data_IF_557634969222
#
_entry.id   IF_557634969222
#
_cell.length_a   1.000
_cell.length_b   1.000
_cell.length_c   1.000
_cell.angle_alpha   90.00
_cell.angle_beta   90.00
_cell.angle_gamma   90.00
#
_symmetry.space_group_name_H-M   'P 1'
#
loop_
_entity.id
_entity.type
_entity.pdbx_description
1 polymer ?
#
# COMPACT_ATOMS: atom_id res chain seq x y z
N UNK A 1 4.84 -10.73 -1.93
CA UNK A 1 4.55 -12.21 -1.18
C UNK A 1 6.30 -12.55 -1.21
N UNK A 2 5.73 -13.62 -0.45
CA UNK A 2 7.49 -14.10 0.54
C UNK A 2 8.31 -15.14 -0.31
N UNK A 3 8.74 -14.37 -1.58
CA UNK A 3 9.74 -14.23 -2.84
C UNK A 3 10.89 -14.76 -1.89
N UNK A 4 11.31 -13.72 -0.42
CA UNK A 4 12.40 -14.11 0.26
C UNK A 4 12.47 -15.45 0.78
N UNK A 5 11.36 -15.78 1.36
CA UNK A 5 11.05 -17.10 2.22
C UNK A 5 11.76 -17.91 1.70
N UNK A 6 12.05 -18.36 0.23
CA UNK A 6 12.69 -19.61 -0.20
C UNK A 6 14.50 -19.35 -0.44
N UNK A 7 14.66 -18.18 -0.66
CA UNK A 7 16.78 -17.48 -1.15
C UNK A 7 16.96 -17.51 0.67
N UNK A 8 16.01 -16.64 0.93
CA UNK A 8 16.91 -16.07 2.09
C UNK A 8 16.35 -17.30 4.25
N UNK A 9 17.61 -18.03 4.38
CA UNK A 9 17.12 -19.19 5.74
C UNK A 9 16.52 -18.28 7.17
N UNK A 10 17.14 -16.58 6.71
CA UNK A 10 16.81 -16.31 8.01
C UNK A 10 15.41 -15.49 8.35
N UNK A 11 14.96 -15.44 6.79
CA UNK A 11 13.45 -14.75 6.27
C UNK A 11 12.36 -16.16 7.02
N UNK A 12 13.19 -16.97 5.89
CA UNK A 12 12.03 -18.55 5.94
C UNK A 12 11.42 -18.66 7.22
N UNK A 13 12.21 -18.75 8.46
CA UNK A 13 12.17 -18.99 9.94
C UNK A 13 11.34 -18.14 10.58
N UNK A 14 11.12 -16.88 10.15
CA UNK A 14 10.47 -15.79 10.38
C UNK A 14 8.95 -15.95 9.89
N UNK A 15 9.32 -16.62 8.72
CA UNK A 15 7.59 -16.19 7.71
C UNK A 15 6.86 -16.89 8.27
N UNK A 16 5.66 -16.22 8.26
CA UNK A 16 4.50 -16.47 9.02
C UNK A 16 3.19 -16.53 7.97
N UNK A 17 3.06 -16.30 6.87
CA UNK A 17 2.58 -16.10 5.55
C UNK A 17 1.25 -15.10 5.83
N UNK A 18 0.71 -14.49 7.52
CA UNK A 18 -0.27 -13.79 7.65
C UNK A 18 -0.10 -12.57 7.92
N UNK A 19 1.35 -11.96 7.90
CA UNK A 19 1.19 -10.51 8.51
C UNK A 19 0.69 -9.27 7.29
N UNK A 20 0.64 -9.88 6.41
CA UNK A 20 0.34 -9.18 4.65
C UNK A 20 -0.92 -9.34 4.87
N UNK A 21 -1.47 -10.37 5.51
CA UNK A 21 -3.11 -10.35 5.28
C UNK A 21 -3.32 -9.58 6.79
N UNK A 22 -3.26 -9.72 7.47
CA UNK A 22 -3.52 -8.99 8.95
C UNK A 22 -3.63 -7.16 8.96
N UNK A 23 -1.79 -7.10 8.18
CA UNK A 23 -1.90 -5.54 7.85
C UNK A 23 -2.97 -4.65 7.06
N UNK A 24 -3.63 -5.40 6.26
CA UNK A 24 -4.42 -5.46 4.85
C UNK A 24 -6.12 -5.89 5.97
N UNK A 25 -6.30 -6.41 6.69
CA UNK A 25 -7.35 -6.29 7.60
C UNK A 25 -7.74 -5.04 8.14
N UNK A 26 -6.30 -4.80 8.92
CA UNK A 26 -6.04 -3.78 9.42
C UNK A 26 -7.04 -2.30 9.05
N UNK A 27 -5.74 -2.39 7.76
CA UNK A 27 -6.22 -1.12 6.88
C UNK A 27 -7.75 -1.09 6.98
N UNK A 28 -8.85 -2.20 6.57
CA UNK A 28 -9.97 -2.42 6.17
C UNK A 28 -10.60 -2.24 7.82
N UNK A 29 -10.36 -2.71 8.44
CA UNK A 29 -10.86 -2.58 10.06
C UNK A 29 -11.02 -1.03 10.42
N UNK A 30 -10.04 -0.30 9.76
CA UNK A 30 -10.49 1.65 10.09
C UNK A 30 -11.12 2.20 9.36
N UNK A 31 -11.81 1.09 8.47
CA UNK A 31 -12.53 2.05 7.12
C UNK A 31 -12.24 2.62 5.88
N UNK A 32 -10.92 1.68 5.73
CA UNK A 32 -9.95 1.99 4.51
C UNK A 32 -10.30 0.99 3.63
N UNK A 33 -9.96 1.33 2.19
CA UNK A 33 -9.91 0.15 1.34
C UNK A 33 -8.84 -0.47 1.46
N UNK A 34 -8.51 -1.42 0.93
CA UNK A 34 -7.35 -2.78 1.11
C UNK A 34 -8.16 -3.98 -0.03
N UNK A 35 -7.11 -4.67 -0.04
CA UNK A 35 -7.37 -5.62 -0.92
C UNK A 35 -8.15 -6.98 -0.14
N UNK A 36 -9.23 -7.28 -0.67
CA UNK A 36 -9.63 -8.89 -0.31
C UNK A 36 -8.99 -9.84 -0.99
N UNK A 37 -8.86 -11.01 0.06
CA UNK A 37 -8.33 -12.16 0.06
C UNK A 37 -8.35 -13.48 0.46
N UNK A 38 -7.94 -14.40 0.34
CA UNK A 38 -8.51 -15.47 0.84
C UNK A 38 -6.89 -16.46 0.85
N UNK A 39 -6.75 -17.44 1.52
CA UNK A 39 -6.36 -18.74 1.35
C UNK A 39 -6.89 -19.71 0.25
N UNK A 40 -6.41 -20.63 0.23
CA UNK A 40 -6.89 -21.50 -0.59
C UNK A 40 -5.78 -22.44 -1.06
N UNK A 41 -5.97 -24.07 -1.29
CA UNK A 41 -5.07 -25.22 -1.65
C UNK A 41 -5.14 -25.14 -2.96
N UNK A 42 -3.96 -24.80 -3.60
CA UNK A 42 -3.96 -25.36 -5.14
C UNK A 42 -3.63 -26.91 -5.23
N UNK A 43 -4.11 -27.10 -6.45
CA UNK A 43 -3.95 -28.61 -6.88
C UNK A 43 -3.51 -28.50 -7.99
N UNK A 44 -2.62 -28.58 -9.01
CA UNK A 44 -2.24 -28.97 -10.50
C UNK A 44 -1.94 -30.03 -10.90
N UNK A 45 -3.01 -30.56 -12.23
CA UNK A 45 -3.26 -31.65 -12.62
C UNK A 45 -3.37 -32.62 -11.58
N UNK A 46 -4.31 -32.24 -10.61
CA UNK A 46 -4.80 -33.06 -9.27
C UNK A 46 -3.96 -33.76 -8.16
N UNK A 47 -2.67 -33.14 -8.43
CA UNK A 47 -1.65 -33.35 -7.59
C UNK A 47 -1.74 -31.68 -6.25
N UNK A 48 -1.81 -31.96 -5.08
CA UNK A 48 -1.85 -30.94 -4.40
C UNK A 48 -0.56 -30.13 -4.14
N UNK A 49 -0.24 -28.84 -4.51
CA UNK A 49 0.72 -27.95 -4.61
C UNK A 49 0.94 -26.96 -3.08
N UNK A 50 -0.03 -27.30 -2.78
CA UNK A 50 0.18 -26.02 -1.39
C UNK A 50 -1.00 -25.21 -1.14
N UNK A 51 -0.84 -24.59 0.18
CA UNK A 51 -1.67 -23.37 0.36
C UNK A 51 -1.08 -22.14 -0.71
N UNK A 52 -1.91 -21.33 -0.57
CA UNK A 52 -1.92 -20.12 -1.57
C UNK A 52 -2.57 -19.32 -1.41
N UNK A 53 -1.68 -17.90 -0.98
CA UNK A 53 -2.81 -17.14 -0.84
C UNK A 53 -3.18 -16.45 -1.91
N UNK A 54 -4.56 -16.23 -2.29
CA UNK A 54 -4.74 -15.21 -3.74
C UNK A 54 -5.52 -13.82 -2.64
N UNK A 55 -5.26 -12.88 -4.05
CA UNK A 55 -5.84 -11.47 -3.25
C UNK A 55 -5.84 -10.44 -4.87
N UNK A 56 -6.78 -9.57 -4.49
CA UNK A 56 -6.84 -8.48 -5.49
C UNK A 56 -5.60 -7.91 -5.84
N UNK A 57 -5.54 -7.69 -6.59
CA UNK A 57 -4.17 -6.32 -7.37
C UNK A 57 -4.82 -4.86 -7.60
N UNK A 58 -3.83 -4.21 -6.65
CA UNK A 58 -4.10 -2.74 -6.97
C UNK A 58 -3.31 -2.21 -8.31
N UNK A 59 -4.68 -2.15 -9.38
CA UNK A 59 -4.68 -1.69 -10.59
C UNK A 59 -5.66 -0.87 -10.89
N UNK A 60 -5.96 -0.31 -11.91
CA UNK A 60 -7.03 0.51 -12.43
C UNK A 60 -8.57 -0.18 -12.50
N UNK A 61 -8.30 -1.32 -12.79
CA UNK A 61 -9.45 -2.19 -12.71
C UNK A 61 -10.18 -2.28 -11.26
N UNK A 62 -8.98 -2.08 -10.47
CA UNK A 62 -9.22 -2.25 -8.78
C UNK A 62 -9.58 -0.82 -8.32
N UNK A 63 -9.45 -0.29 -8.87
CA UNK A 63 -9.63 1.33 -8.60
C UNK A 63 -11.32 1.50 -8.81
N UNK A 64 -11.55 1.21 -10.49
CA UNK A 64 -12.67 1.24 -10.77
C UNK A 64 -13.74 0.64 -10.40
N UNK A 65 -13.80 -0.67 -9.58
CA UNK A 65 -14.19 -1.88 -9.07
C UNK A 65 -14.98 -0.86 -7.36
N UNK A 66 -13.74 0.02 -7.07
CA UNK A 66 -14.30 -0.25 -5.19
C UNK A 66 -14.19 1.40 -5.10
N UNK A 67 -14.09 2.55 -6.34
CA UNK A 67 -14.60 3.58 -6.20
C UNK A 67 -15.00 4.34 -7.35
N UNK A 68 -15.86 3.38 -7.81
CA UNK A 68 -16.32 3.86 -9.30
C UNK A 68 -15.57 4.32 -10.43
N UNK A 69 -16.33 5.18 -11.31
CA UNK A 69 -15.67 6.02 -12.43
C UNK A 69 -15.46 4.86 -13.67
N UNK A 70 -14.30 5.10 -14.34
CA UNK A 70 -13.72 4.05 -15.78
C UNK A 70 -12.67 3.75 -15.46
N UNK A 71 -11.77 2.93 -15.70
CA UNK A 71 -10.37 2.50 -15.61
C UNK A 71 -9.39 3.05 -15.84
N UNK A 72 -9.71 3.59 -16.90
CA UNK A 72 -8.62 4.42 -18.10
C UNK A 72 -7.98 6.01 -17.08
N UNK A 73 -9.11 6.04 -16.15
CA UNK A 73 -9.41 7.60 -15.84
C UNK A 73 -8.67 7.44 -14.27
N UNK A 74 -7.70 6.28 -14.09
CA UNK A 74 -7.11 6.48 -12.81
C UNK A 74 -5.83 5.91 -13.23
N UNK A 75 -4.89 7.06 -12.14
CA UNK A 75 -3.16 6.73 -12.18
C UNK A 75 -3.04 5.70 -10.77
N UNK A 76 -2.47 4.76 -11.12
CA UNK A 76 -1.63 3.65 -9.97
C UNK A 76 -0.61 3.69 -9.96
N UNK A 77 0.25 3.96 -9.05
CA UNK A 77 1.68 3.73 -9.13
C UNK A 77 2.40 2.99 -7.58
N UNK A 78 3.29 2.76 -7.71
CA UNK A 78 4.49 2.26 -6.47
C UNK A 78 5.07 3.48 -6.28
N UNK A 79 6.11 3.04 -5.39
CA UNK A 79 7.41 4.09 -4.90
C UNK A 79 8.19 4.70 -6.33
N UNK A 80 8.65 3.22 -7.63
CA UNK A 80 9.28 3.61 -8.56
C UNK A 80 8.45 4.08 -9.66
N UNK A 81 7.29 4.04 -9.91
CA UNK A 81 6.11 4.19 -11.29
C UNK A 81 5.26 3.98 -11.22
N UNK A 82 4.29 4.34 -12.60
CA UNK A 82 3.42 4.11 -12.57
C UNK A 82 2.33 2.89 -13.14
N UNK A 83 1.97 2.04 -12.60
CA UNK A 83 1.68 0.81 -13.61
C UNK A 83 0.54 1.11 -14.35
N UNK A 84 -0.15 1.78 -14.17
CA UNK A 84 -1.48 2.57 -15.13
C UNK A 84 -1.64 3.83 -15.19
N UNK A 85 -1.81 4.60 -16.07
CA UNK A 85 -1.51 6.03 -16.01
C UNK A 85 -0.60 6.85 -16.51
N UNK A 86 -0.52 8.11 -15.54
CA UNK A 86 0.80 8.33 -15.40
C UNK A 86 1.47 9.04 -14.15
N UNK A 87 2.19 9.25 -14.10
CA UNK A 87 3.11 9.97 -12.51
C UNK A 87 2.61 11.62 -12.76
N UNK A 88 2.05 12.19 -13.37
CA UNK A 88 1.73 13.52 -13.50
C UNK A 88 1.26 14.41 -12.33
N UNK A 89 -0.06 13.92 -12.19
CA UNK A 89 -0.43 14.29 -11.10
C UNK A 89 0.26 14.29 -9.70
N UNK A 90 0.75 13.27 -9.81
CA UNK A 90 1.95 13.07 -8.10
C UNK A 90 2.85 13.64 -8.38
N UNK A 91 3.36 13.65 -9.58
CA UNK A 91 4.70 14.67 -9.73
C UNK A 91 4.43 16.30 -9.07
N UNK A 92 3.12 16.38 -9.30
CA UNK A 92 3.18 17.82 -9.17
C UNK A 92 2.77 17.92 -8.01
N UNK A 93 1.88 16.97 -7.19
CA UNK A 93 2.13 17.51 -5.55
C UNK A 93 3.49 17.16 -4.86
N UNK A 94 4.35 16.39 -5.66
CA UNK A 94 5.70 16.02 -4.82
C UNK A 94 6.53 17.82 -4.75
N UNK A 95 6.28 18.02 -6.17
CA UNK A 95 7.25 19.51 -6.00
C UNK A 95 6.39 20.65 -5.25
N UNK A 96 5.39 20.69 -4.66
CA UNK A 96 4.87 21.35 -3.62
C UNK A 96 5.73 20.77 -2.09
N UNK A 97 5.55 19.08 -2.08
CA UNK A 97 5.73 18.90 -0.56
C UNK A 97 7.48 18.45 -0.33
N UNK A 98 8.26 18.36 -1.25
CA UNK A 98 9.33 18.29 -1.48
C UNK A 98 10.58 19.37 -1.06
N UNK A 99 9.73 20.40 -0.85
CA UNK A 99 10.28 21.93 -0.83
C UNK A 99 9.67 22.85 0.23
N UNK A 100 10.26 22.48 1.36
CA UNK A 100 9.69 23.06 2.94
C UNK A 100 9.20 24.61 2.82
N UNK A 101 10.16 25.46 1.78
CA UNK A 101 9.43 27.01 1.79
C UNK A 101 8.50 27.22 0.75
N UNK A 102 8.44 25.93 -0.07
CA UNK A 102 6.68 26.22 -0.54
C UNK A 102 5.59 25.39 -0.08
N UNK A 103 5.81 24.18 1.04
CA UNK A 103 5.50 24.03 2.15
C UNK A 103 4.50 25.26 3.36
N UNK A 104 5.20 26.10 3.49
CA UNK A 104 4.95 26.80 4.22
C UNK A 104 4.17 27.86 3.60
N UNK A 105 3.67 27.85 2.57
CA UNK A 105 2.59 28.75 1.69
C UNK A 105 1.51 28.56 2.14
N UNK A 106 0.67 28.90 3.06
CA UNK A 106 -1.16 28.46 2.93
C UNK A 106 -1.68 28.16 1.82
N UNK A 107 -1.91 28.70 0.49
CA UNK A 107 -2.31 28.21 -0.23
C UNK A 107 -1.96 26.91 -0.90
N UNK A 108 -0.49 26.53 -1.49
CA UNK A 108 0.37 25.58 -1.37
C UNK A 108 -0.34 24.40 -0.61
N UNK A 109 -0.69 24.68 1.18
CA UNK A 109 -0.93 23.73 1.55
C UNK A 109 -2.51 23.06 1.71
N UNK A 110 -3.13 23.98 0.86
CA UNK A 110 -4.40 23.90 0.46
C UNK A 110 -4.58 23.25 -0.73
N UNK A 111 -3.97 23.94 -1.57
CA UNK A 111 -3.56 22.71 -3.12
C UNK A 111 -3.33 21.18 -2.68
N UNK A 112 -2.19 20.89 -1.56
CA UNK A 112 -1.85 19.83 -1.59
C UNK A 112 -3.25 18.87 -0.52
N UNK A 113 -3.71 19.57 0.21
CA UNK A 113 -4.56 18.88 0.81
C UNK A 113 -6.21 18.69 0.10
N UNK A 114 -6.53 19.25 -1.54
CA UNK A 114 -7.58 18.57 -2.24
C UNK A 114 -6.72 17.24 -3.41
N UNK A 115 -5.88 17.08 -2.57
CA UNK A 115 -5.25 15.96 -3.80
C UNK A 115 -5.11 14.70 -2.43
N UNK A 116 -5.42 14.87 -1.06
CA UNK A 116 -5.09 14.50 -0.07
C UNK A 116 -6.02 14.37 1.03
N UNK A 117 -6.82 13.13 1.12
CA UNK A 117 -7.58 12.92 2.17
C UNK A 117 -6.39 12.57 3.33
N UNK A 118 -6.39 13.46 4.49
CA UNK A 118 -5.60 13.51 5.59
C UNK A 118 -5.95 12.09 6.24
N UNK A 119 -7.17 12.29 6.84
CA UNK A 119 -7.41 11.13 7.84
C UNK A 119 -7.37 10.03 7.18
N UNK A 120 -7.46 9.77 6.01
CA UNK A 120 -7.18 8.51 4.79
C UNK A 120 -5.47 7.97 5.21
N UNK A 121 -4.81 9.17 4.77
CA UNK A 121 -3.26 8.98 5.05
C UNK A 121 -2.68 8.74 6.52
N UNK A 122 -3.51 9.85 7.42
CA UNK A 122 -3.14 9.24 8.59
C UNK A 122 -3.81 7.99 9.45
N UNK A 123 -4.46 6.95 8.72
CA UNK A 123 -4.55 6.23 9.16
C UNK A 123 -3.57 5.29 8.26
N UNK A 124 -3.32 5.16 7.09
CA UNK A 124 -2.54 4.09 6.18
C UNK A 124 -1.20 4.63 6.91
N UNK A 125 -0.71 5.98 7.85
CA UNK A 125 0.58 5.93 8.38
C UNK A 125 0.61 5.16 9.68
N UNK A 126 -0.61 5.56 10.33
CA UNK A 126 -0.30 4.72 11.90
C UNK A 126 -0.71 3.28 11.74
N UNK A 127 -0.99 2.32 10.94
CA UNK A 127 -1.08 0.91 10.66
C UNK A 127 0.75 0.75 10.57
N UNK A 128 1.32 0.99 9.66
CA UNK A 128 2.45 1.22 9.16
C UNK A 128 3.39 1.34 10.48
N UNK A 129 3.55 2.20 11.34
CA UNK A 129 4.04 3.04 12.33
C UNK A 129 3.86 1.52 13.56
N UNK A 130 1.89 1.59 13.80
CA UNK A 130 1.72 0.54 14.89
C UNK A 130 3.01 -1.01 14.07
N UNK A 131 2.84 -1.39 13.55
CA UNK A 131 3.37 -2.93 12.79
C UNK A 131 4.47 -2.47 13.05
N UNK A 132 5.34 -1.32 12.51
CA UNK A 132 6.81 -1.27 12.66
C UNK A 132 7.16 -2.31 11.28
N UNK A 133 6.81 -1.24 10.46
CA UNK A 133 6.85 -2.15 8.42
C UNK A 133 8.38 -1.58 8.64
N UNK A 134 9.20 -2.76 8.64
CA UNK A 134 10.66 -2.17 8.01
C UNK A 134 11.47 -2.28 6.75
N UNK A 135 10.06 -2.34 5.70
CA UNK A 135 10.35 -2.55 4.01
C UNK A 135 9.50 -1.41 3.86
N UNK A 136 8.86 -0.13 4.38
CA UNK A 136 8.18 0.55 3.84
C UNK A 136 9.07 1.81 4.43
N UNK A 137 8.64 2.82 3.42
CA UNK A 137 8.16 3.87 2.78
C UNK A 137 9.03 4.04 1.40
N UNK A 138 10.22 3.39 1.24
CA UNK A 138 10.88 3.21 0.28
C UNK A 138 10.27 2.76 -1.17
N UNK A 139 9.81 1.48 -0.42
CA UNK A 139 9.21 0.29 -1.52
C UNK A 139 7.71 -0.19 -0.55
N UNK A 140 6.93 -0.97 -1.27
CA UNK A 140 5.78 -1.64 -0.60
C UNK A 140 4.70 -1.01 0.02
N UNK A 141 4.51 0.24 -1.03
CA UNK A 141 2.73 0.77 -0.97
C UNK A 141 2.72 1.22 -2.25
N UNK A 142 1.17 1.31 -2.80
CA UNK A 142 0.66 1.45 -3.74
C UNK A 142 0.31 2.57 -3.66
N UNK A 143 -0.63 3.80 -4.32
CA UNK A 143 -1.49 4.42 -4.27
C UNK A 143 -2.55 4.81 -5.47
N UNK A 144 -3.35 5.80 -5.38
CA UNK A 144 -4.37 5.89 -6.36
C UNK A 144 -4.82 6.89 -6.56
N UNK A 145 -5.47 7.39 -8.07
CA UNK A 145 -5.97 8.51 -8.03
C UNK A 145 -6.53 8.88 -9.38
N UNK A 146 -7.84 9.29 -9.27
CA UNK A 146 -8.72 9.43 -10.69
C UNK A 146 -8.39 10.90 -10.98
N UNK A 147 -7.83 10.99 -12.40
CA UNK A 147 -6.85 12.12 -12.74
C UNK A 147 -8.40 13.01 -13.47
N UNK A 148 -9.52 12.58 -13.62
CA UNK A 148 -10.68 12.84 -14.14
C UNK A 148 -11.81 13.38 -13.51
N UNK A 149 -11.84 12.83 -12.02
CA UNK A 149 -12.53 13.31 -11.15
C UNK A 149 -12.05 14.69 -10.05
N UNK A 150 -12.59 15.85 -9.94
CA UNK A 150 -12.04 16.82 -9.60
C UNK A 150 -12.29 16.54 -8.13
N UNK A 151 -12.99 15.26 -7.63
CA UNK A 151 -12.89 15.57 -6.55
C UNK A 151 -11.85 14.34 -5.46
N UNK A 152 -11.70 13.67 -6.36
CA UNK A 152 -11.00 12.58 -6.01
C UNK A 152 -9.47 12.94 -5.08
N UNK A 153 -9.41 12.31 -4.71
CA UNK A 153 -7.83 12.17 -3.40
C UNK A 153 -6.75 11.01 -3.96
N UNK A 154 -5.64 11.23 -3.46
CA UNK A 154 -5.31 9.46 -3.29
C UNK A 154 -5.52 9.23 -1.86
N UNK A 155 -5.87 7.75 -2.63
CA UNK A 155 -5.66 6.48 -2.26
C UNK A 155 -4.93 5.72 -1.87
N UNK A 156 -4.07 5.25 -0.81
CA UNK A 156 -2.82 4.61 -0.02
C UNK A 156 -3.39 3.19 0.36
N UNK A 157 -2.60 2.31 0.23
CA UNK A 157 -3.00 0.94 0.27
C UNK A 157 -1.71 0.13 0.65
N UNK A 158 -1.74 -0.62 1.40
CA UNK A 158 -0.77 -1.72 2.22
C UNK A 158 -0.64 -2.56 1.20
N UNK A 159 0.44 -2.77 0.82
CA UNK A 159 1.35 -3.87 -0.17
C UNK A 159 2.49 -4.41 0.31
N UNK A 160 2.51 -5.72 0.34
CA UNK A 160 3.69 -6.61 0.32
C UNK A 160 4.39 -6.47 2.15
N UNK A 161 3.48 -6.53 2.88
CA UNK A 161 3.82 -5.84 4.33
C UNK A 161 3.80 -7.11 4.84
N UNK A 162 4.66 -8.03 4.71
CA UNK A 162 5.63 -9.07 5.06
C UNK A 162 6.23 -8.84 6.50
N UNK A 163 7.08 -7.78 6.03
CA UNK A 163 8.10 -7.44 7.14
C UNK A 163 7.33 -6.90 7.97
N UNK A 164 6.25 -6.38 8.36
CA UNK A 164 5.26 -6.04 9.67
C UNK A 164 5.39 -6.84 10.81
N UNK A 165 5.28 -6.55 12.07
CA UNK A 165 5.40 -7.20 13.16
C UNK A 165 6.31 -8.04 13.61
N UNK A 166 7.94 -7.74 13.22
CA UNK A 166 9.27 -8.16 13.03
C UNK A 166 9.03 -8.20 14.65
N UNK A 167 9.45 -8.54 15.50
CA UNK A 167 10.01 -8.92 16.87
C UNK A 167 11.20 -7.87 17.14
N UNK A 168 11.33 -6.40 16.27
CA UNK A 168 12.31 -5.58 16.97
C UNK A 168 12.79 -5.76 19.16
N UNK A 169 11.71 -5.96 19.30
CA UNK A 169 11.94 -6.32 20.89
C UNK A 169 12.54 -7.26 21.33
N UNK A 170 12.82 -8.21 20.91
CA UNK A 170 13.94 -9.50 20.73
C UNK A 170 15.17 -9.52 21.00
N UNK A 171 15.79 -8.11 20.53
CA UNK A 171 16.80 -7.21 20.18
C UNK A 171 17.32 -6.62 21.66
N UNK A 172 16.19 -5.71 22.73
CA UNK A 172 16.83 -5.59 23.64
C UNK A 172 17.19 -4.17 23.07
N UNK A 173 17.31 -3.71 21.75
CA UNK A 173 17.58 -2.23 21.86
C UNK A 173 16.32 -1.60 22.01
N UNK A 174 15.76 -1.19 22.74
CA UNK A 174 14.92 -0.02 22.97
C UNK A 174 15.60 1.11 23.09
N UNK A 175 16.02 2.28 22.28
CA UNK A 175 16.86 3.42 22.09
C UNK A 175 15.84 4.61 22.20
#
# INVERSE_FOLDING_TARGET
GNGDAWVNPGTRERATYLRDQWHRDAQIAMGQHSQSQIFTHLYVNGWYWGVFHIFERIEDNFMEEHFGGVAEDYDVRDHASAFDGSVDSWNDIAAIVDDPATMADAQNYADVQQSLDLVHLIDYLLIHFYSNSDDWDQNNFRAGFNRNDPTSTYEFFAWDQERTLLNSLATGNVN
#
